data_IF_594882520235
#
_entry.id   IF_594882520235
#
_cell.length_a   1.000
_cell.length_b   1.000
_cell.length_c   1.000
_cell.angle_alpha   90.00
_cell.angle_beta   90.00
_cell.angle_gamma   90.00
#
_symmetry.space_group_name_H-M   'P 1'
#
loop_
_entity.id
_entity.type
_entity.pdbx_description
1 polymer ?
#
# COMPACT_ATOMS: atom_id res chain seq x y z
N UNK A 1 27.11 -0.51 -15.00
CA UNK A 1 27.56 0.43 -14.44
C UNK A 1 26.61 0.17 -13.56
N UNK A 2 27.44 -0.15 -11.79
CA UNK A 2 26.30 -0.68 -10.97
C UNK A 2 25.91 0.06 -10.23
N UNK A 3 23.90 -0.17 -9.99
CA UNK A 3 23.04 0.92 -9.53
C UNK A 3 23.59 1.14 -7.66
N UNK A 4 23.89 2.25 -7.56
CA UNK A 4 24.41 2.42 -6.35
C UNK A 4 22.82 1.68 -5.44
N UNK A 5 23.17 1.03 -4.99
CA UNK A 5 22.38 0.62 -3.90
C UNK A 5 22.04 1.87 -2.47
N UNK A 6 21.10 1.93 -2.55
CA UNK A 6 21.04 3.34 -1.44
C UNK A 6 20.95 2.84 -0.27
N UNK A 7 22.24 2.23 0.62
CA UNK A 7 22.13 1.99 1.62
C UNK A 7 21.84 3.29 2.63
N UNK A 8 20.49 3.71 2.27
CA UNK A 8 20.01 4.41 3.75
C UNK A 8 19.79 4.29 5.11
N UNK A 9 19.65 4.78 6.11
CA UNK A 9 20.48 4.59 7.52
C UNK A 9 18.39 3.67 7.82
N UNK A 10 18.66 2.44 8.05
CA UNK A 10 17.72 1.89 8.52
C UNK A 10 16.94 2.39 9.79
N UNK A 11 15.68 2.88 9.14
CA UNK A 11 15.04 3.30 10.04
C UNK A 11 14.50 2.55 11.27
N UNK A 12 14.91 3.17 12.49
CA UNK A 12 14.05 2.49 13.75
C UNK A 12 12.83 2.55 14.14
N UNK A 13 11.70 1.44 14.24
CA UNK A 13 10.93 1.77 14.76
C UNK A 13 10.69 2.22 16.31
N UNK A 14 10.37 3.37 15.73
CA UNK A 14 9.84 4.17 17.02
C UNK A 14 8.71 3.88 17.61
N UNK A 15 8.58 4.22 19.12
CA UNK A 15 7.47 4.21 20.21
C UNK A 15 6.09 4.92 19.06
N UNK A 16 6.72 6.10 18.61
CA UNK A 16 5.57 6.93 18.06
C UNK A 16 4.85 5.69 16.12
N UNK A 17 5.90 5.48 16.30
CA UNK A 17 4.78 4.71 15.13
C UNK A 17 4.03 3.57 15.48
N UNK A 18 4.21 3.06 16.85
CA UNK A 18 3.97 1.59 17.13
C UNK A 18 2.50 2.16 17.77
N UNK A 19 2.49 3.42 18.34
CA UNK A 19 1.34 3.92 18.76
C UNK A 19 0.47 4.45 17.53
N UNK A 20 0.98 5.17 16.39
CA UNK A 20 0.09 5.23 15.21
C UNK A 20 -0.32 4.64 14.78
N UNK A 21 0.45 3.05 14.14
CA UNK A 21 -0.16 2.14 13.92
C UNK A 21 -1.58 1.16 14.76
N UNK A 22 -1.43 1.21 15.83
CA UNK A 22 -2.40 0.91 17.10
C UNK A 22 -4.07 2.01 16.71
N UNK A 23 -3.93 2.92 16.58
CA UNK A 23 -4.40 4.28 16.27
C UNK A 23 -5.01 4.13 14.68
N UNK A 24 -4.32 3.93 13.99
CA UNK A 24 -4.56 4.05 13.01
C UNK A 24 -5.75 2.26 12.45
N UNK A 25 -5.08 1.08 13.02
CA UNK A 25 -6.06 -0.04 13.10
C UNK A 25 -7.59 0.15 13.57
N UNK A 26 -7.36 1.12 14.80
CA UNK A 26 -8.79 1.18 15.43
C UNK A 26 -10.04 2.31 14.82
N UNK A 27 -9.05 3.75 14.52
CA UNK A 27 -9.30 4.80 14.10
C UNK A 27 -9.17 5.36 11.91
N UNK A 28 -8.22 4.43 11.95
CA UNK A 28 -8.25 4.71 10.49
C UNK A 28 -8.59 3.75 9.68
N UNK A 29 -8.81 2.85 9.96
CA UNK A 29 -9.32 1.77 9.05
C UNK A 29 -8.44 0.84 8.82
N UNK A 30 -7.39 0.66 9.23
CA UNK A 30 -6.08 0.02 8.61
C UNK A 30 -6.50 -1.70 8.50
N UNK A 31 -7.67 -2.19 9.46
CA UNK A 31 -8.64 -3.70 9.80
C UNK A 31 -9.45 -3.86 8.47
N UNK A 32 -10.19 -2.67 8.16
CA UNK A 32 -11.04 -3.15 7.39
C UNK A 32 -10.04 -2.69 5.60
N UNK A 33 -8.99 -2.48 5.39
CA UNK A 33 -8.01 -2.20 4.05
C UNK A 33 -7.21 -3.47 4.23
N UNK A 34 -6.85 -3.98 5.32
CA UNK A 34 -6.30 -5.15 4.72
C UNK A 34 -7.29 -6.54 4.75
N UNK A 35 -8.49 -6.51 5.87
CA UNK A 35 -9.22 -7.08 5.36
C UNK A 35 -9.83 -6.86 3.13
N UNK A 36 -10.07 -5.96 2.71
CA UNK A 36 -10.36 -5.63 1.57
C UNK A 36 -9.56 -6.35 0.58
N UNK A 37 -7.90 -5.90 0.88
CA UNK A 37 -6.72 -6.12 0.33
C UNK A 37 -6.62 -7.89 0.37
N UNK A 38 -6.78 -8.67 1.29
CA UNK A 38 -6.86 -9.71 1.34
C UNK A 38 -7.85 -10.90 0.84
N UNK A 39 -9.10 -10.46 0.41
CA UNK A 39 -10.45 -10.84 0.00
C UNK A 39 -9.86 -10.57 -1.56
N UNK A 40 -10.02 -9.72 -1.77
CA UNK A 40 -9.62 -9.39 -3.77
C UNK A 40 -8.25 -10.20 -3.59
N UNK A 41 -7.09 -10.51 -2.92
CA UNK A 41 -5.91 -11.10 -3.54
C UNK A 41 -6.15 -12.72 -3.13
N UNK A 42 -7.34 -13.39 -2.11
CA UNK A 42 -8.00 -14.48 -2.41
C UNK A 42 -8.68 -15.04 -3.96
N UNK A 43 -9.55 -13.60 -3.64
CA UNK A 43 -10.55 -14.14 -4.81
C UNK A 43 -9.79 -14.04 -6.25
N UNK A 44 -8.69 -13.27 -6.80
CA UNK A 44 -7.65 -13.22 -7.62
C UNK A 44 -6.94 -14.20 -7.96
N UNK A 45 -6.74 -14.89 -7.16
CA UNK A 45 -5.70 -16.12 -6.79
C UNK A 45 -6.46 -17.16 -7.25
N UNK A 46 -7.85 -16.97 -7.73
CA UNK A 46 -8.53 -18.40 -7.83
C UNK A 46 -8.40 -18.50 -9.51
N UNK A 47 -7.79 -17.09 -10.08
CA UNK A 47 -7.41 -17.69 -11.50
C UNK A 47 -5.94 -17.71 -11.52
N UNK A 48 -5.55 -18.77 -12.36
CA UNK A 48 -3.55 -18.10 -12.85
C UNK A 48 -3.41 -17.16 -13.21
N UNK A 49 -4.43 -16.70 -13.92
CA UNK A 49 -3.91 -15.21 -14.36
C UNK A 49 -3.81 -14.02 -13.41
N UNK A 50 -4.76 -14.10 -12.39
CA UNK A 50 -4.83 -13.34 -11.61
C UNK A 50 -3.95 -13.12 -10.01
N UNK A 51 -2.86 -14.50 -10.31
CA UNK A 51 -2.01 -14.90 -8.79
C UNK A 51 -0.83 -13.82 -8.63
N UNK A 52 -0.49 -13.07 -10.00
CA UNK A 52 0.44 -11.98 -9.27
C UNK A 52 -0.19 -10.92 -9.01
N UNK A 53 -1.36 -10.49 -9.33
CA UNK A 53 -2.38 -9.17 -8.81
C UNK A 53 -2.90 -9.59 -7.68
N UNK A 54 -3.08 -11.17 -7.16
CA UNK A 54 -3.14 -11.77 -5.56
C UNK A 54 -2.21 -11.44 -4.76
N UNK A 55 -0.75 -11.74 -5.38
CA UNK A 55 0.28 -11.93 -4.19
C UNK A 55 0.48 -10.14 -4.10
N UNK A 56 -0.10 -9.37 -5.34
CA UNK A 56 0.56 -7.95 -4.90
C UNK A 56 -0.49 -7.33 -3.78
N UNK A 57 -2.17 -7.89 -3.60
CA UNK A 57 -3.42 -7.50 -2.47
C UNK A 57 -2.49 -7.80 -0.97
N UNK A 58 -2.05 -9.32 -1.34
CA UNK A 58 -1.33 -9.90 0.26
C UNK A 58 -0.01 -8.94 0.44
N UNK A 59 0.97 -8.19 -0.13
CA UNK A 59 1.65 -7.58 0.21
C UNK A 59 1.04 -6.32 0.68
N UNK A 60 0.12 -6.00 0.34
CA UNK A 60 -0.39 -4.34 0.68
C UNK A 60 -1.40 -4.34 1.42
N UNK A 61 -2.17 -5.81 1.61
CA UNK A 61 -2.87 -6.18 3.39
C UNK A 61 -1.86 -5.96 4.49
N UNK A 62 -0.72 -6.49 4.13
CA UNK A 62 -0.09 -6.14 5.35
C UNK A 62 0.58 -5.12 5.48
N UNK A 63 0.63 -4.25 4.65
CA UNK A 63 1.03 -3.14 4.87
C UNK A 63 -0.15 -1.89 5.37
N UNK A 64 -1.41 -2.32 4.62
CA UNK A 64 -2.11 -1.77 5.02
C UNK A 64 -2.88 -1.86 6.47
N UNK A 65 -2.58 -2.70 7.26
CA UNK A 65 -2.47 -3.20 8.66
C UNK A 65 -1.07 -1.99 9.68
N UNK A 66 -0.51 -1.67 8.99
CA UNK A 66 0.95 -1.35 9.65
C UNK A 66 1.65 -0.64 8.93
N UNK A 67 1.22 0.73 8.88
CA UNK A 67 1.80 1.75 7.48
C UNK A 67 2.55 2.58 8.01
N UNK A 68 2.83 3.15 9.61
CA UNK A 68 3.53 3.65 9.94
C UNK A 68 5.21 3.09 10.34
N UNK A 69 6.01 3.81 9.64
CA UNK A 69 7.59 3.15 10.17
C UNK A 69 7.88 2.30 8.64
N UNK A 70 6.96 2.38 7.69
CA UNK A 70 7.23 2.22 5.86
C UNK A 70 7.31 3.00 5.47
N UNK A 71 7.95 3.13 4.04
CA UNK A 71 7.83 3.61 3.20
C UNK A 71 8.61 2.70 1.85
N UNK A 72 8.20 3.33 0.49
CA UNK A 72 8.36 2.80 -0.57
C UNK A 72 9.54 3.22 -1.70
N UNK A 73 9.93 2.34 -2.44
CA UNK A 73 10.92 3.12 -3.20
C UNK A 73 11.10 1.82 -4.37
N UNK A 74 11.30 2.30 -5.43
CA UNK A 74 11.79 1.74 -6.62
C UNK A 74 12.09 0.33 -6.54
N UNK A 75 12.03 -0.18 -6.66
CA UNK A 75 12.93 -2.12 -6.74
C UNK A 75 13.72 -1.92 -7.76
N UNK A 76 14.90 -2.19 -7.38
CA UNK A 76 15.89 -3.07 -8.04
C UNK A 76 15.66 -3.91 -9.09
N UNK A 77 15.59 -2.77 -10.90
CA UNK A 77 15.33 -3.78 -12.28
C UNK A 77 13.57 -3.90 -12.40
N UNK A 78 13.01 -2.62 -11.50
CA UNK A 78 11.83 -2.36 -12.01
C UNK A 78 11.77 -1.74 -13.50
N UNK A 79 11.10 -2.44 -14.61
CA UNK A 79 10.93 -2.11 -15.92
C UNK A 79 10.19 -2.47 -16.28
N UNK A 80 9.94 -2.75 -17.67
CA UNK A 80 9.07 -2.51 -18.72
C UNK A 80 8.03 -3.61 -18.28
N UNK A 81 8.31 -4.61 -17.72
CA UNK A 81 7.12 -6.00 -17.29
C UNK A 81 6.58 -5.15 -16.26
N UNK A 82 6.94 -4.49 -15.05
CA UNK A 82 6.67 -3.75 -14.13
C UNK A 82 5.42 -2.78 -14.59
N UNK A 83 5.64 -2.24 -15.57
CA UNK A 83 4.93 -1.14 -16.56
C UNK A 83 3.87 -1.81 -16.72
N UNK A 84 3.91 -2.70 -17.89
CA UNK A 84 2.40 -3.17 -18.63
C UNK A 84 1.54 -3.88 -17.03
N UNK A 85 2.21 -4.46 -16.31
CA UNK A 85 1.55 -5.48 -15.25
C UNK A 85 0.80 -4.34 -14.73
N UNK A 86 1.33 -2.66 -14.03
CA UNK A 86 0.39 -1.46 -13.71
C UNK A 86 -0.43 -1.25 -14.40
N UNK A 87 -0.11 -1.30 -16.01
CA UNK A 87 -1.24 -0.61 -16.74
C UNK A 87 -2.54 -1.78 -16.76
N UNK A 88 -1.81 -3.03 -16.08
CA UNK A 88 -3.40 -4.28 -16.40
C UNK A 88 -4.05 -4.06 -15.40
N UNK A 89 -3.30 -3.72 -14.21
CA UNK A 89 -3.77 -3.59 -12.98
C UNK A 89 -4.34 -2.22 -12.71
N UNK A 90 -4.01 -0.99 -13.35
CA UNK A 90 -5.01 0.30 -12.70
C UNK A 90 -6.43 -0.39 -13.32
N UNK A 91 -6.76 -1.09 -14.65
CA UNK A 91 -8.00 -1.05 -14.80
C UNK A 91 -9.20 -2.33 -14.26
N UNK A 92 -8.17 -3.56 -13.60
CA UNK A 92 -8.59 -4.05 -12.69
C UNK A 92 -9.35 -3.67 -11.50
N UNK A 93 -8.05 -3.16 -10.59
CA UNK A 93 -8.23 -2.90 -9.64
C UNK A 93 -7.64 -1.45 -9.16
N UNK A 94 -6.55 -1.47 -9.24
CA UNK A 94 -5.54 0.37 -9.12
C UNK A 94 -7.14 1.27 -8.75
N UNK A 95 -7.62 1.74 -9.71
CA UNK A 95 -8.50 2.34 -9.61
C UNK A 95 -9.56 2.78 -8.89
N UNK A 96 -10.28 1.29 -8.50
CA UNK A 96 -11.13 1.21 -7.36
C UNK A 96 -10.52 1.56 -6.19
N UNK A 97 -9.16 0.46 -5.87
CA UNK A 97 -8.61 1.02 -4.77
C UNK A 97 -7.89 2.15 -4.51
N UNK A 98 -8.25 2.57 -5.14
CA UNK A 98 -7.68 4.20 -4.92
C UNK A 98 -8.76 5.17 -4.55
N UNK A 99 -9.74 4.72 -5.44
CA UNK A 99 -10.99 6.47 -4.90
C UNK A 99 -11.33 5.34 -3.46
N UNK A 100 -11.55 4.04 -3.23
CA UNK A 100 -11.72 3.69 -1.65
C UNK A 100 -10.56 4.81 -0.70
N UNK A 101 -9.86 4.53 -0.93
CA UNK A 101 -8.37 5.25 -0.36
C UNK A 101 -9.01 6.94 -0.18
N UNK A 102 -9.29 7.30 -1.20
CA UNK A 102 -9.84 8.80 -1.76
C UNK A 102 -10.66 9.07 -0.23
N UNK A 103 -11.92 8.19 -0.45
CA UNK A 103 -12.72 8.72 0.41
C UNK A 103 -12.98 8.32 1.65
N UNK A 104 -12.23 7.38 2.17
CA UNK A 104 -12.39 7.28 3.36
C UNK A 104 -10.95 8.41 3.92
N UNK A 105 -9.94 8.64 3.19
CA UNK A 105 -9.14 9.82 3.42
C UNK A 105 -9.89 11.05 3.50
N UNK A 106 -10.84 11.26 3.17
CA UNK A 106 -11.62 12.98 3.00
C UNK A 106 -12.16 12.61 4.28
N UNK A 107 -12.81 11.59 4.43
CA UNK A 107 -13.78 11.43 5.81
C UNK A 107 -12.91 11.63 6.81
N UNK A 108 -11.64 10.78 6.95
CA UNK A 108 -10.85 11.69 7.86
C UNK A 108 -10.26 12.60 8.05
N UNK A 109 -10.13 13.37 6.88
CA UNK A 109 -9.85 14.92 7.15
C UNK A 109 -10.53 16.00 7.34
N UNK A 110 -12.15 15.41 7.94
CA UNK A 110 -12.61 16.92 8.04
C UNK A 110 -12.86 15.95 9.59
N UNK A 111 -11.72 15.49 10.26
CA UNK A 111 -11.30 15.40 11.75
C UNK A 111 -9.96 15.72 12.14
N UNK A 112 -9.76 16.30 12.86
CA UNK A 112 -8.70 16.90 13.21
C UNK A 112 -7.49 15.47 13.67
N UNK A 113 -8.11 14.82 13.94
CA UNK A 113 -7.49 13.55 14.74
C UNK A 113 -7.19 12.73 13.86
N UNK A 114 -8.00 12.49 12.33
CA UNK A 114 -8.09 12.03 11.35
C UNK A 114 -6.94 12.20 10.07
N UNK A 115 -6.45 13.75 10.39
CA UNK A 115 -5.85 14.23 9.44
C UNK A 115 -4.17 13.88 9.30
N UNK A 116 -3.76 12.67 10.33
CA UNK A 116 -2.53 11.95 9.83
C UNK A 116 -2.67 10.72 9.23
N UNK A 117 -4.22 9.97 9.67
CA UNK A 117 -4.80 8.99 8.67
C UNK A 117 -4.94 8.97 7.68
N UNK A 118 -5.87 10.50 7.03
CA UNK A 118 -5.81 11.28 5.58
C UNK A 118 -4.47 11.04 4.64
N UNK A 119 -3.22 11.47 5.13
CA UNK A 119 -2.24 11.36 4.47
C UNK A 119 -2.02 10.02 4.83
N UNK A 120 -1.87 8.89 4.90
CA UNK A 120 -1.54 7.77 4.76
C UNK A 120 -2.90 7.12 3.80
N UNK A 121 -3.77 7.37 3.62
CA UNK A 121 -4.86 6.75 2.96
C UNK A 121 -4.27 7.29 1.59
N UNK A 122 -3.71 8.72 1.29
CA UNK A 122 -3.67 8.98 0.17
C UNK A 122 -2.06 8.91 -0.26
N UNK A 123 -0.80 8.36 0.72
CA UNK A 123 -0.10 7.53 0.35
C UNK A 123 -0.47 5.99 -0.42
N UNK A 124 -1.21 4.99 0.29
CA UNK A 124 -1.90 3.97 -0.47
C UNK A 124 -2.72 4.41 -2.00
N UNK A 125 -3.25 5.21 -1.51
CA UNK A 125 -3.82 5.38 -2.74
C UNK A 125 -3.05 5.44 -3.94
N UNK A 126 -2.24 6.41 -3.88
CA UNK A 126 -1.17 6.63 -4.93
C UNK A 126 -0.24 4.85 -4.81
N UNK A 127 -0.01 4.31 -4.18
CA UNK A 127 0.78 3.14 -4.23
C UNK A 127 -0.34 1.96 -5.18
N UNK A 128 -1.32 1.90 -4.64
CA UNK A 128 -2.55 1.39 -5.59
C UNK A 128 -2.71 1.31 -6.69
N UNK A 129 -2.25 2.35 -7.29
CA UNK A 129 -2.10 2.75 -8.94
C UNK A 129 -1.19 2.27 -9.57
N UNK A 130 0.02 1.50 -8.81
CA UNK A 130 1.20 1.12 -9.03
C UNK A 130 1.86 0.57 -8.15
N UNK A 131 1.43 -0.77 -7.85
CA UNK A 131 1.88 -0.95 -7.11
C UNK A 131 3.47 -2.46 -7.35
N UNK A 132 3.65 -2.55 -8.64
CA UNK A 132 4.59 -3.43 -9.35
C UNK A 132 5.30 -2.87 -9.43
N UNK A 133 6.58 -3.51 -9.11
CA UNK A 133 8.01 -2.61 -9.43
C UNK A 133 8.27 -1.84 -8.08
N UNK A 134 7.80 -1.90 -6.90
CA UNK A 134 7.57 -1.18 -5.42
C UNK A 134 7.71 -2.52 -4.74
N UNK A 135 8.96 -1.96 -3.89
CA UNK A 135 9.55 -2.60 -2.89
C UNK A 135 9.60 -1.80 -1.13
N UNK A 136 9.30 -2.38 -0.46
CA UNK A 136 9.19 -1.98 1.05
C UNK A 136 10.45 -2.18 1.78
N UNK A 137 10.37 -0.46 2.27
CA UNK A 137 11.35 -0.22 3.31
C UNK A 137 11.09 -0.09 4.52
N UNK A 138 12.14 -0.19 5.42
CA UNK A 138 12.21 -0.32 6.91
C UNK A 138 12.95 0.76 7.55
#
# INVERSE_FOLDING_TARGET
MAARKWEGPVRRRSRVDFLLNILWIILGGGWLICLEYLAAGALLCLTVVGIPFGLQCFKLAKLGLVPFGHDFDDAPGAGVGSFALNVLWLVVAGVWIFLSHVVLGVGLALTIIGIPFAFQHLKFGMLALAPFGKELQR
#
